data_IF_293842171633
#
_entry.id   IF_293842171633
#
_cell.length_a   1.000
_cell.length_b   1.000
_cell.length_c   1.000
_cell.angle_alpha   90.00
_cell.angle_beta   90.00
_cell.angle_gamma   90.00
#
_symmetry.space_group_name_H-M   'P 1'
#
loop_
_entity.id
_entity.type
_entity.pdbx_description
1 polymer ?
#
# COMPACT_ATOMS: atom_id res chain seq x y z
N UNK A 1 15.90 6.43 5.50
CA UNK A 1 14.85 6.81 6.08
C UNK A 1 14.20 7.53 4.79
N UNK A 2 12.99 7.57 4.61
CA UNK A 2 12.34 7.56 3.47
C UNK A 2 11.75 9.03 3.18
N UNK A 3 12.47 9.97 2.01
CA UNK A 3 11.85 11.37 2.20
C UNK A 3 10.27 11.56 2.88
N UNK A 4 9.91 12.77 3.05
CA UNK A 4 8.63 13.27 3.17
C UNK A 4 8.24 14.62 3.88
N UNK A 5 7.29 15.02 3.55
CA UNK A 5 6.88 16.38 3.81
C UNK A 5 7.79 17.75 2.58
N UNK A 6 8.58 17.12 1.32
CA UNK A 6 9.02 17.80 0.50
C UNK A 6 8.42 19.13 -0.22
N UNK A 7 9.16 20.10 -0.88
CA UNK A 7 8.24 21.26 -1.12
C UNK A 7 8.11 20.89 -2.89
N UNK A 8 6.36 20.86 -2.64
CA UNK A 8 5.79 20.43 -4.20
C UNK A 8 3.98 20.79 -4.10
N UNK A 9 3.35 21.13 -5.07
CA UNK A 9 2.58 21.16 -5.45
C UNK A 9 1.56 20.26 -4.18
N UNK A 10 0.55 20.98 -3.73
CA UNK A 10 -0.38 20.02 -3.24
C UNK A 10 -1.28 19.28 -4.20
N UNK A 11 -2.37 18.54 -3.45
CA UNK A 11 -2.87 17.31 -4.37
C UNK A 11 -3.90 18.02 -5.02
N UNK A 12 -3.98 18.51 -6.27
CA UNK A 12 -5.28 19.06 -7.19
C UNK A 12 -6.11 17.80 -7.79
N UNK A 13 -7.07 17.31 -7.14
CA UNK A 13 -7.90 16.21 -7.49
C UNK A 13 -8.24 15.96 -8.95
N UNK A 14 -8.78 17.50 -9.54
CA UNK A 14 -9.09 17.27 -10.86
C UNK A 14 -7.78 16.91 -11.91
N UNK A 15 -6.63 16.75 -11.66
CA UNK A 15 -5.38 16.65 -12.07
C UNK A 15 -5.42 14.81 -12.19
N UNK A 16 -6.20 14.00 -10.96
CA UNK A 16 -6.57 12.68 -11.22
C UNK A 16 -7.63 12.29 -11.71
N UNK A 17 -7.89 11.71 -12.82
CA UNK A 17 -9.11 11.20 -13.79
C UNK A 17 -9.85 10.61 -13.14
N UNK A 18 -11.21 10.83 -13.21
CA UNK A 18 -12.19 9.88 -12.50
C UNK A 18 -11.92 8.15 -12.39
N UNK A 19 -11.37 7.69 -13.66
CA UNK A 19 -11.37 6.71 -13.84
C UNK A 19 -10.39 5.98 -13.30
N UNK A 20 -9.10 6.59 -12.55
CA UNK A 20 -8.23 5.99 -11.82
C UNK A 20 -8.59 6.51 -10.27
N UNK A 21 -9.52 7.69 -10.25
CA UNK A 21 -10.03 7.62 -8.76
C UNK A 21 -10.63 5.80 -8.72
N UNK A 22 -11.62 5.77 -9.58
CA UNK A 22 -12.28 4.43 -9.14
C UNK A 22 -11.95 3.54 -9.05
N UNK A 23 -11.15 3.37 -9.61
CA UNK A 23 -9.65 2.16 -9.55
C UNK A 23 -9.15 2.34 -8.15
N UNK A 24 -8.42 3.74 -7.79
CA UNK A 24 -7.71 3.27 -6.40
C UNK A 24 -8.74 3.16 -5.30
N UNK A 25 -9.98 3.54 -5.67
CA UNK A 25 -11.12 2.98 -4.17
C UNK A 25 -10.80 1.61 -3.99
N UNK A 26 -10.83 0.72 -4.89
CA UNK A 26 -10.35 -0.86 -4.37
C UNK A 26 -8.86 -1.07 -4.65
N UNK A 27 -7.96 -0.23 -4.85
CA UNK A 27 -6.34 -0.74 -4.95
C UNK A 27 -5.83 -0.05 -3.78
N UNK A 28 -6.47 1.16 -3.37
CA UNK A 28 -5.55 2.26 -1.86
C UNK A 28 -7.02 2.67 -1.35
N UNK A 29 -7.57 1.64 -0.88
CA UNK A 29 -8.83 2.73 -0.27
C UNK A 29 -8.07 2.89 1.42
N UNK A 30 -8.75 3.91 2.05
CA UNK A 30 -9.03 4.11 3.54
C UNK A 30 -9.33 3.37 4.69
N UNK A 31 -8.59 2.59 5.12
CA UNK A 31 -9.43 1.52 5.80
C UNK A 31 -9.29 1.91 7.24
N UNK A 32 -9.43 2.91 7.73
CA UNK A 32 -9.39 3.51 9.18
C UNK A 32 -10.35 4.14 9.55
N UNK A 33 -10.18 5.46 7.98
CA UNK A 33 -11.64 6.45 8.57
C UNK A 33 -12.95 5.96 7.55
N UNK A 34 -12.31 5.46 6.41
CA UNK A 34 -13.39 5.49 5.22
C UNK A 34 -12.99 6.90 4.46
N UNK A 35 -12.35 7.71 4.24
CA UNK A 35 -12.28 8.66 3.08
C UNK A 35 -11.18 8.69 2.41
N UNK A 36 -11.33 8.18 1.67
CA UNK A 36 -9.93 7.90 0.28
C UNK A 36 -9.29 8.99 0.15
N UNK A 37 -10.18 10.26 0.00
CA UNK A 37 -9.59 11.48 -1.09
C UNK A 37 -8.85 11.88 0.36
N UNK A 38 -9.66 11.78 1.51
CA UNK A 38 -8.54 12.62 2.49
C UNK A 38 -7.25 12.25 2.74
N UNK A 39 -7.19 10.56 2.00
CA UNK A 39 -5.79 9.96 2.55
C UNK A 39 -5.49 9.80 1.91
N UNK A 40 -5.22 9.83 0.43
CA UNK A 40 -5.07 10.12 -0.96
C UNK A 40 -4.17 11.38 -1.27
N UNK A 41 -4.66 12.63 -0.27
CA UNK A 41 -4.33 13.60 -0.11
C UNK A 41 -3.11 13.93 0.59
N UNK A 42 -3.45 13.26 2.02
CA UNK A 42 -2.43 13.10 2.90
C UNK A 42 -1.10 12.58 2.16
N UNK A 43 -1.41 11.23 1.68
CA UNK A 43 -0.01 11.24 1.12
C UNK A 43 0.93 11.16 -0.07
N UNK A 44 -0.50 11.97 -1.08
CA UNK A 44 0.67 13.18 -1.72
C UNK A 44 1.12 13.84 -1.38
N UNK A 45 0.57 14.88 -0.66
CA UNK A 45 1.59 16.31 0.48
C UNK A 45 2.27 15.73 0.83
N UNK A 46 2.38 14.38 1.36
CA UNK A 46 3.58 13.85 2.49
C UNK A 46 4.64 13.40 1.49
N UNK A 47 4.36 12.14 0.60
CA UNK A 47 5.54 11.74 0.30
C UNK A 47 5.09 11.53 -1.44
N UNK A 48 4.12 11.87 -2.13
CA UNK A 48 4.17 12.39 -3.46
C UNK A 48 4.95 13.35 -4.01
N UNK A 49 5.07 14.37 -3.18
CA UNK A 49 5.68 16.07 -3.31
C UNK A 49 7.33 15.46 -3.32
N UNK A 50 7.40 14.67 -3.18
CA UNK A 50 9.36 14.46 -2.72
C UNK A 50 9.61 13.68 -4.27
N UNK A 51 8.35 12.78 -5.41
CA UNK A 51 8.95 12.18 -6.32
C UNK A 51 8.59 13.45 -7.27
N UNK A 52 7.79 14.98 -7.15
CA UNK A 52 6.90 15.52 -8.23
C UNK A 52 8.11 16.16 -9.52
N UNK A 53 9.46 16.33 -9.43
CA UNK A 53 10.35 16.27 -10.56
C UNK A 53 10.41 15.20 -11.45
N UNK A 54 9.93 14.00 -11.12
CA UNK A 54 9.90 12.91 -12.50
C UNK A 54 8.34 12.60 -12.03
N UNK A 55 7.30 12.69 -11.31
CA UNK A 55 6.34 11.87 -11.31
C UNK A 55 5.13 13.04 -10.85
N UNK A 56 4.60 13.76 -12.07
CA UNK A 56 3.14 14.21 -11.78
C UNK A 56 2.14 13.71 -10.60
N UNK A 57 1.31 14.42 -10.42
CA UNK A 57 0.12 13.95 -9.79
C UNK A 57 -0.69 12.68 -10.18
N UNK A 58 -0.80 12.62 -11.43
CA UNK A 58 -1.18 11.75 -12.10
C UNK A 58 -0.73 10.58 -12.52
N UNK A 59 0.86 10.60 -12.51
CA UNK A 59 1.49 9.67 -12.71
C UNK A 59 2.07 8.56 -11.56
N UNK A 60 2.50 9.48 -10.49
CA UNK A 60 2.38 9.24 -9.01
C UNK A 60 1.03 7.93 -8.47
N UNK A 61 -0.31 8.05 -8.76
CA UNK A 61 -1.24 6.94 -8.53
C UNK A 61 -1.49 6.04 -9.53
N UNK A 62 -0.83 6.38 -10.74
CA UNK A 62 -0.90 5.53 -12.21
C UNK A 62 0.33 4.39 -11.75
N UNK A 63 1.49 4.81 -10.88
CA UNK A 63 2.63 4.05 -10.79
C UNK A 63 2.25 3.02 -9.08
N UNK A 64 1.77 3.73 -8.90
CA UNK A 64 1.24 3.26 -7.16
C UNK A 64 0.04 2.13 -7.60
N UNK A 65 -0.91 2.42 -8.61
CA UNK A 65 -2.11 1.42 -8.94
C UNK A 65 -1.05 0.46 -9.80
N UNK A 66 -0.22 0.26 -10.24
CA UNK A 66 1.13 -0.56 -11.33
C UNK A 66 1.23 -1.49 -10.61
N UNK A 67 2.12 -0.95 -9.07
CA UNK A 67 2.36 -1.93 -7.98
C UNK A 67 1.40 -2.53 -7.60
N UNK A 68 0.70 -2.38 -7.39
CA UNK A 68 -0.41 -2.98 -6.32
C UNK A 68 -0.84 -4.08 -7.67
N UNK A 69 -1.16 -3.65 -8.75
CA UNK A 69 -1.20 -5.18 -9.28
C UNK A 69 -0.03 -5.95 -9.96
N UNK A 70 0.72 -5.42 -10.03
CA UNK A 70 1.93 -6.66 -10.52
C UNK A 70 2.40 -7.48 -9.63
N UNK A 71 1.98 -7.90 -8.05
CA UNK A 71 2.17 -8.47 -7.38
C UNK A 71 0.59 -9.02 -6.33
N UNK A 72 -0.03 -9.88 -6.28
CA UNK A 72 -1.34 -9.73 -5.86
C UNK A 72 -1.00 -10.87 -4.28
N UNK A 73 -0.16 -10.00 -3.56
CA UNK A 73 0.41 -10.76 -2.35
C UNK A 73 -0.90 -12.04 -1.77
N UNK A 74 -1.85 -11.25 -1.31
CA UNK A 74 -3.44 -12.48 -1.04
C UNK A 74 -3.64 -13.52 -1.80
N UNK A 75 -3.00 -13.29 -2.87
CA UNK A 75 -3.76 -14.91 -3.77
C UNK A 75 -1.83 -15.87 -3.87
N UNK A 76 -0.65 -15.38 -3.99
CA UNK A 76 0.80 -15.62 -3.16
C UNK A 76 0.53 -16.37 -2.14
N UNK A 77 0.01 -15.92 -0.66
CA UNK A 77 -0.29 -16.41 0.49
C UNK A 77 -1.33 -17.54 0.60
N UNK A 78 -2.13 -16.95 -0.37
CA UNK A 78 -3.27 -18.39 -0.17
C UNK A 78 -2.72 -19.69 -0.97
N UNK A 79 -2.18 -19.46 -2.19
CA UNK A 79 -1.14 -20.34 -2.93
C UNK A 79 -0.42 -21.39 -1.81
N UNK A 80 -0.39 -20.84 -0.77
CA UNK A 80 0.74 -21.29 0.56
C UNK A 80 -0.10 -21.61 1.28
N UNK A 81 -0.84 -21.75 1.33
CA UNK A 81 -2.64 -22.56 2.60
C UNK A 81 -2.10 -21.47 3.61
N UNK A 82 -1.62 -19.99 3.31
CA UNK A 82 -1.90 -19.04 3.87
C UNK A 82 -3.08 -18.04 3.80
N UNK A 83 -4.01 -17.94 4.92
CA UNK A 83 -5.12 -17.15 4.91
C UNK A 83 -5.17 -16.45 6.42
N UNK A 84 -6.24 -15.53 6.93
CA UNK A 84 -6.46 -15.19 7.68
C UNK A 84 -6.71 -16.04 8.65
N UNK A 85 -6.49 -16.32 10.10
CA UNK A 85 -6.99 -16.43 11.02
C UNK A 85 -6.94 -16.33 12.74
N UNK A 86 -7.57 -16.34 13.33
CA UNK A 86 -7.74 -15.60 14.46
C UNK A 86 -6.84 -16.47 15.76
N UNK A 87 -6.20 -17.85 15.12
CA UNK A 87 -6.24 -18.58 16.33
C UNK A 87 -4.61 -19.47 15.38
N UNK A 88 -4.93 -19.71 14.64
CA UNK A 88 -3.08 -19.82 13.52
C UNK A 88 -2.38 -18.66 13.45
N UNK A 89 -1.36 -19.25 13.90
CA UNK A 89 0.18 -18.00 13.88
C UNK A 89 0.89 -18.54 12.94
N UNK A 90 1.65 -17.90 12.30
CA UNK A 90 2.40 -18.37 10.75
C UNK A 90 3.89 -17.98 11.55
N UNK A 91 4.78 -18.57 11.31
CA UNK A 91 6.45 -17.80 11.62
C UNK A 91 6.46 -16.57 10.06
N UNK A 92 7.66 -15.82 11.07
CA UNK A 92 8.55 -14.93 9.78
C UNK A 92 8.45 -15.86 8.33
N UNK A 93 9.04 -17.06 8.13
CA UNK A 93 9.43 -17.63 7.19
C UNK A 93 8.61 -18.34 6.36
N UNK A 94 7.19 -18.74 7.11
CA UNK A 94 6.14 -18.82 6.30
C UNK A 94 5.49 -17.60 5.88
N UNK A 95 5.72 -16.89 5.91
CA UNK A 95 5.00 -15.67 5.26
C UNK A 95 5.85 -14.87 4.01
N UNK A 96 7.12 -15.14 4.45
CA UNK A 96 8.35 -14.38 3.69
C UNK A 96 8.87 -15.06 2.82
N UNK A 97 8.66 -16.90 2.57
CA UNK A 97 9.33 -17.33 1.72
C UNK A 97 8.45 -17.37 0.37
N UNK A 98 7.13 -17.61 0.46
CA UNK A 98 6.34 -17.68 -0.63
C UNK A 98 6.18 -16.18 -1.63
N UNK A 99 6.28 -15.14 -0.84
CA UNK A 99 6.39 -13.88 -1.04
C UNK A 99 7.87 -13.71 -1.83
N UNK A 100 9.06 -14.29 -1.48
CA UNK A 100 10.31 -14.14 -1.80
C UNK A 100 10.51 -14.63 -3.00
N UNK A 101 9.86 -15.95 -3.25
CA UNK A 101 9.80 -16.97 -4.56
C UNK A 101 8.71 -16.31 -5.68
N UNK A 102 7.96 -15.74 -5.60
CA UNK A 102 7.19 -15.05 -6.71
C UNK A 102 8.14 -13.48 -7.22
N UNK A 103 8.39 -12.47 -6.56
CA UNK A 103 8.77 -11.40 -6.10
C UNK A 103 10.65 -11.24 -6.38
N UNK A 104 11.09 -12.41 -5.94
CA UNK A 104 12.54 -12.51 -6.45
C UNK A 104 13.40 -11.44 -5.12
N UNK A 105 12.46 -10.71 -4.13
CA UNK A 105 12.95 -9.79 -3.00
C UNK A 105 12.24 -10.68 -1.88
N UNK A 106 13.09 -10.12 -0.86
CA UNK A 106 12.94 -10.37 0.71
C UNK A 106 11.97 -9.05 0.89
N UNK A 107 10.77 -9.23 1.57
CA UNK A 107 9.87 -8.15 1.60
C UNK A 107 9.93 -7.82 3.19
N UNK A 108 9.98 -6.66 3.48
CA UNK A 108 9.79 -5.82 4.92
C UNK A 108 8.40 -6.04 5.63
N UNK A 109 8.06 -6.66 6.80
CA UNK A 109 7.31 -7.57 7.45
C UNK A 109 7.12 -6.35 8.53
N UNK A 110 5.88 -5.47 8.58
CA UNK A 110 5.90 -4.84 9.67
C UNK A 110 4.56 -5.78 10.11
N UNK A 111 4.71 -5.99 11.98
CA UNK A 111 3.86 -6.62 13.20
C UNK A 111 3.44 -5.36 13.72
N UNK A 112 1.93 -5.29 14.08
CA UNK A 112 1.35 -4.93 15.18
C UNK A 112 1.32 -5.97 16.61
N UNK A 113 1.59 -5.67 17.96
CA UNK A 113 1.18 -6.57 18.70
C UNK A 113 0.06 -6.10 19.39
N UNK A 114 -0.99 -7.27 19.41
CA UNK A 114 -2.14 -7.52 19.87
C UNK A 114 -2.74 -7.03 21.27
N UNK A 115 -2.45 -5.94 22.00
CA UNK A 115 -3.02 -5.72 22.74
C UNK A 115 -4.18 -6.17 24.13
N UNK A 116 -5.06 -6.53 23.41
CA UNK A 116 -6.45 -7.30 23.68
C UNK A 116 -6.28 -8.50 24.61
N UNK A 117 -5.12 -9.27 24.41
CA UNK A 117 -4.41 -10.63 24.76
C UNK A 117 -3.45 -10.03 25.89
N UNK A 118 -3.61 -9.10 26.56
CA UNK A 118 -2.68 -8.79 27.47
C UNK A 118 -3.12 -8.64 28.94
N UNK A 119 -2.73 -8.98 29.81
CA UNK A 119 -3.55 -9.35 31.52
C UNK A 119 -3.50 -7.73 32.18
#
# INVERSE_FOLDING_TARGET
>A
KMPSNCNGTQLNFTKVSPQLRSILKTSWPDVESGNDTKFWEGEWNKHGTCSEQTLNQMQYFQRSFAMWRSYNITNILKNASIVPSATQTWTYSDIVSPIKAITQTTPLLGAKRDLSTEP
#
